data_IF_858369028606
#
_entry.id   IF_858369028606
#
_cell.length_a   1.000
_cell.length_b   1.000
_cell.length_c   1.000
_cell.angle_alpha   90.00
_cell.angle_beta   90.00
_cell.angle_gamma   90.00
#
_symmetry.space_group_name_H-M   'P 1'
#
loop_
_entity.id
_entity.type
_entity.pdbx_description
1 polymer ?
#
# COMPACT_ATOMS: atom_id res chain seq x y z
N UNK A 1 -10.11 15.04 -10.43
CA UNK A 1 -9.82 13.72 -8.91
C UNK A 1 -10.40 12.75 -10.29
N UNK A 2 -9.56 12.18 -11.13
CA UNK A 2 -9.69 11.60 -12.51
C UNK A 2 -9.33 9.97 -12.79
N UNK A 3 -8.81 9.62 -11.17
CA UNK A 3 -7.92 7.97 -10.98
C UNK A 3 -8.53 7.37 -10.30
N UNK A 4 -9.64 7.42 -9.14
CA UNK A 4 -10.71 7.35 -7.97
C UNK A 4 -9.42 6.00 -7.34
N UNK A 5 -8.33 6.75 -6.58
CA UNK A 5 -7.70 6.24 -5.54
C UNK A 5 -7.78 6.99 -4.70
N UNK A 6 -8.72 5.79 -3.33
CA UNK A 6 -8.54 6.33 -2.34
C UNK A 6 -6.62 6.44 -1.75
N UNK A 7 -7.16 7.93 -0.89
CA UNK A 7 -5.68 7.66 0.17
C UNK A 7 -5.02 6.34 1.00
N UNK A 8 -3.80 5.68 1.09
CA UNK A 8 -3.48 4.10 1.76
C UNK A 8 -4.23 4.48 3.03
N UNK A 9 -4.03 5.54 3.42
CA UNK A 9 -4.25 5.52 5.02
C UNK A 9 -5.78 5.23 5.69
N UNK A 10 -6.73 5.60 4.33
CA UNK A 10 -8.05 5.21 4.78
C UNK A 10 -8.48 3.88 5.10
N UNK A 11 -7.76 3.10 4.21
CA UNK A 11 -7.79 1.68 4.33
C UNK A 11 -6.63 0.99 5.82
N UNK A 12 -5.28 1.05 5.52
CA UNK A 12 -4.05 0.72 5.69
C UNK A 12 -4.29 1.61 7.32
N UNK A 13 -4.94 2.53 8.16
CA UNK A 13 -5.03 3.07 9.15
C UNK A 13 -4.00 4.21 9.02
N UNK A 14 -4.72 5.10 10.28
CA UNK A 14 -3.18 6.22 10.61
C UNK A 14 -2.06 6.10 10.21
N UNK A 15 -1.10 6.84 9.80
CA UNK A 15 0.21 6.58 9.64
C UNK A 15 0.72 5.17 8.78
N UNK A 16 -0.40 4.27 8.33
CA UNK A 16 -0.64 3.03 7.86
C UNK A 16 0.03 2.12 8.54
N UNK A 17 -0.08 1.86 10.31
CA UNK A 17 -0.17 0.78 11.13
C UNK A 17 -1.29 -0.29 10.81
N UNK A 18 -1.97 -0.49 10.15
CA UNK A 18 -3.18 -1.16 9.74
C UNK A 18 -4.59 -1.08 10.59
N UNK A 19 -5.16 -2.13 10.34
CA UNK A 19 -6.63 -2.28 10.94
C UNK A 19 -7.17 -3.41 10.79
N UNK A 20 -6.69 -4.33 12.14
CA UNK A 20 -7.36 -5.87 12.21
C UNK A 20 -6.01 -5.89 11.50
N UNK A 21 -6.80 -7.74 11.01
CA UNK A 21 -6.63 -8.62 9.92
C UNK A 21 -6.82 -8.24 8.53
N UNK A 22 -7.80 -7.28 8.54
CA UNK A 22 -8.20 -7.32 7.22
C UNK A 22 -7.42 -6.12 5.96
N UNK A 23 -7.04 -5.24 6.93
CA UNK A 23 -5.94 -4.13 6.44
C UNK A 23 -4.87 -3.67 6.85
N UNK A 24 -3.50 -4.73 6.51
CA UNK A 24 -2.44 -4.90 7.28
C UNK A 24 -1.58 -3.76 7.30
N UNK A 25 -0.43 -3.43 8.48
CA UNK A 25 0.64 -2.52 8.63
C UNK A 25 1.20 -2.37 6.82
N UNK A 26 1.57 -1.50 6.56
CA UNK A 26 2.47 -0.67 5.74
C UNK A 26 3.51 0.22 6.01
N UNK A 27 3.38 0.30 7.30
CA UNK A 27 4.29 1.58 7.77
C UNK A 27 5.57 0.12 8.20
N UNK A 28 6.82 0.53 7.83
CA UNK A 28 8.51 -0.08 8.71
C UNK A 28 8.42 -1.30 7.47
N UNK A 29 7.31 -1.06 6.54
CA UNK A 29 7.51 -2.81 5.67
C UNK A 29 9.21 -2.43 4.82
N UNK A 30 9.35 -3.69 4.21
CA UNK A 30 10.74 -3.01 3.25
C UNK A 30 9.92 -2.64 1.85
N UNK A 31 10.43 -1.13 1.32
CA UNK A 31 10.18 -1.02 -0.16
C UNK A 31 10.06 -2.15 -0.87
N UNK A 32 11.07 -3.07 -1.01
CA UNK A 32 11.04 -4.09 -2.07
C UNK A 32 10.00 -5.11 -2.07
N UNK A 33 10.05 -5.14 -0.05
CA UNK A 33 8.58 -6.10 -0.22
C UNK A 33 7.19 -5.58 -0.67
N UNK A 34 7.03 -4.04 -0.33
CA UNK A 34 5.85 -3.40 -0.73
C UNK A 34 5.37 -3.21 -2.28
N UNK A 35 6.67 -3.00 -2.85
CA UNK A 35 6.77 -3.00 -4.47
C UNK A 35 6.69 -3.99 -5.14
N UNK A 36 6.93 -5.61 -4.72
CA UNK A 36 6.64 -6.42 -4.86
C UNK A 36 5.42 -6.97 -4.89
N UNK A 37 4.33 -6.45 -4.08
CA UNK A 37 3.19 -6.97 -3.48
C UNK A 37 2.16 -5.86 -4.17
N UNK A 38 2.82 -4.83 -4.52
CA UNK A 38 2.04 -3.86 -5.23
C UNK A 38 2.00 -4.46 -7.01
N UNK A 39 3.38 -4.93 -7.70
CA UNK A 39 3.51 -5.51 -8.59
C UNK A 39 2.90 -6.94 -8.82
N UNK A 40 2.29 -7.69 -7.83
CA UNK A 40 2.01 -9.03 -7.60
C UNK A 40 0.54 -8.80 -8.42
N UNK A 41 0.02 -7.80 -7.10
CA UNK A 41 -1.51 -7.72 -7.61
C UNK A 41 -1.75 -7.12 -8.85
N UNK A 42 -0.83 -6.36 -9.58
CA UNK A 42 -0.72 -5.56 -11.23
C UNK A 42 -0.97 -7.00 -11.74
N UNK A 43 0.08 -7.96 -11.62
CA UNK A 43 0.13 -9.04 -12.59
C UNK A 43 -1.20 -10.06 -11.93
N UNK A 44 -1.98 -10.31 -11.22
CA UNK A 44 -2.68 -10.89 -10.73
C UNK A 44 -1.93 -12.45 -10.65
N UNK A 45 -0.83 -12.04 -9.74
CA UNK A 45 -0.19 -13.42 -9.17
C UNK A 45 -0.56 -13.37 -7.84
N UNK A 46 -0.84 -12.60 -7.13
CA UNK A 46 -1.52 -12.08 -5.73
C UNK A 46 -2.82 -11.95 -5.87
N UNK A 47 -3.99 -12.89 -5.23
CA UNK A 47 -5.15 -13.00 -4.88
C UNK A 47 -5.46 -13.14 -3.45
N UNK A 48 -4.93 -13.06 -2.71
CA UNK A 48 -5.49 -12.94 -1.30
C UNK A 48 -6.51 -11.76 -1.13
N UNK A 49 -7.00 -11.00 -1.98
CA UNK A 49 -8.15 -10.28 -1.33
C UNK A 49 -9.47 -10.05 -2.15
N UNK A 50 -10.20 -10.85 -1.28
CA UNK A 50 -11.42 -11.29 -1.88
C UNK A 50 -12.14 -10.11 -2.43
N UNK A 51 -12.28 -9.34 -1.94
CA UNK A 51 -12.92 -7.97 -2.89
C UNK A 51 -12.10 -7.13 -4.07
N UNK A 52 -10.78 -7.36 -4.46
CA UNK A 52 -9.74 -6.87 -5.86
C UNK A 52 -9.60 -5.54 -5.28
N UNK A 53 -10.08 -5.07 -3.65
CA UNK A 53 -9.88 -3.61 -3.73
C UNK A 53 -7.80 -3.17 -4.08
N UNK A 54 -7.03 -4.11 -3.47
CA UNK A 54 -5.71 -3.53 -3.64
C UNK A 54 -5.45 -3.89 -4.92
N UNK A 55 -5.98 -5.01 -6.09
CA UNK A 55 -5.43 -4.99 -6.97
C UNK A 55 -6.08 -4.10 -8.26
N UNK A 56 -7.59 -3.17 -7.88
CA UNK A 56 -7.89 -1.78 -8.57
C UNK A 56 -6.78 -1.18 -8.21
N UNK A 57 -6.35 -1.01 -6.78
CA UNK A 57 -5.47 0.28 -6.72
C UNK A 57 -4.02 -0.21 -7.16
N UNK A 58 -3.29 -1.05 -7.26
CA UNK A 58 -2.09 -1.23 -7.96
C UNK A 58 -2.18 -1.12 -9.82
N UNK A 59 -3.19 -1.57 -9.92
CA UNK A 59 -3.25 -0.90 -11.64
C UNK A 59 -3.56 -0.44 -12.17
N UNK A 60 -3.86 0.84 -11.00
CA UNK A 60 -4.31 2.06 -11.29
C UNK A 60 -3.04 3.26 -11.19
N UNK A 61 -2.15 2.54 -10.19
CA UNK A 61 -0.55 3.30 -10.38
C UNK A 61 0.19 3.28 -10.96
N UNK A 62 1.21 4.65 -11.86
CA UNK A 62 2.21 4.80 -12.62
C UNK A 62 3.66 3.17 -11.21
N UNK A 63 4.59 3.09 -12.47
CA UNK A 63 5.82 2.85 -11.64
C UNK A 63 6.29 3.24 -10.83
N UNK A 64 6.27 4.69 -11.28
CA UNK A 64 7.19 5.93 -10.01
C UNK A 64 6.46 6.16 -9.42
N UNK A 65 4.89 5.98 -8.97
CA UNK A 65 4.73 6.26 -7.97
C UNK A 65 4.16 4.86 -6.92
N UNK A 66 4.61 3.20 -7.92
CA UNK A 66 4.65 2.44 -7.14
C UNK A 66 5.96 2.30 -5.88
N UNK A 67 7.14 3.00 -6.74
CA UNK A 67 7.97 3.09 -5.72
C UNK A 67 7.63 4.25 -4.84
N UNK A 68 7.46 5.10 -5.00
CA UNK A 68 7.33 6.62 -4.39
C UNK A 68 6.16 5.73 -2.82
N UNK A 69 5.38 5.59 -3.36
CA UNK A 69 4.43 4.98 -2.25
C UNK A 69 4.95 4.03 -1.31
N UNK A 70 5.88 2.86 -1.73
CA UNK A 70 6.88 1.67 -1.13
C UNK A 70 8.04 2.35 -0.41
N UNK A 71 8.63 3.62 -1.13
CA UNK A 71 9.78 4.40 0.15
C UNK A 71 9.20 4.92 0.87
N UNK A 72 8.30 5.79 0.61
CA UNK A 72 7.52 6.13 1.66
C UNK A 72 7.45 5.55 3.20
N UNK A 73 6.24 4.51 2.73
CA UNK A 73 6.05 3.80 3.91
C UNK A 73 6.80 3.13 4.63
N UNK A 74 8.06 2.16 3.51
CA UNK A 74 9.22 1.57 4.15
C UNK A 74 9.90 3.02 5.56
N UNK A 75 10.06 4.30 5.59
CA UNK A 75 10.47 5.09 5.79
C UNK A 75 9.48 5.99 7.56
N UNK A 76 8.14 5.15 6.92
CA UNK A 76 7.53 5.30 8.38
C UNK A 76 7.87 4.55 9.28
N UNK A 77 9.25 4.50 10.24
CA UNK A 77 9.19 3.87 11.34
C UNK A 77 8.52 4.74 12.47
N UNK A 78 8.59 3.74 13.68
CA UNK A 78 6.99 4.01 14.90
C UNK A 78 7.93 5.46 15.36
N UNK A 79 8.49 6.31 15.06
CA UNK A 79 8.98 7.21 15.66
C UNK A 79 8.47 8.44 14.14
N UNK A 80 8.04 7.91 12.71
CA UNK A 80 7.30 9.03 12.12
C UNK A 80 5.46 9.22 12.14
N UNK A 81 5.38 8.29 13.34
CA UNK A 81 3.91 9.27 13.75
C UNK A 81 3.75 10.02 14.70
N UNK A 82 4.92 11.00 15.09
CA UNK A 82 5.04 12.08 16.13
C UNK A 82 5.35 13.01 15.10
N UNK A 83 5.16 13.93 14.82
CA UNK A 83 5.00 15.46 14.58
C UNK A 83 3.23 15.85 14.68
#
# INVERSE_FOLDING_TARGET
>A
WDRNIPECVACHGPSGTGVGDAFPPLAGQSAQYLSSQLTAWRQGTRKNDPNDLMGHIARSLTEDEVTAVSTYFAGLTDKGAAK
#
